data_IF_016597707597
#
_entry.id   IF_016597707597
#
_cell.length_a   1.000
_cell.length_b   1.000
_cell.length_c   1.000
_cell.angle_alpha   90.00
_cell.angle_beta   90.00
_cell.angle_gamma   90.00
#
_symmetry.space_group_name_H-M   'P 1'
#
loop_
_entity.id
_entity.type
_entity.pdbx_description
1 polymer ?
#
# COMPACT_ATOMS: atom_id res chain seq x y z
N UNK A 1 -5.70 4.86 -41.62
CA UNK A 1 -5.66 2.99 -41.03
C UNK A 1 -5.57 2.81 -39.77
N UNK A 2 -6.38 3.24 -38.59
CA UNK A 2 -5.80 3.03 -37.66
C UNK A 2 -5.38 1.20 -36.70
N UNK A 3 -4.67 1.14 -36.85
CA UNK A 3 -4.34 -0.41 -36.14
C UNK A 3 -4.89 -1.19 -34.92
N UNK A 4 -6.27 -1.52 -35.69
CA UNK A 4 -7.13 -2.49 -34.34
C UNK A 4 -6.21 -3.60 -33.48
N UNK A 5 -5.01 -3.75 -33.66
CA UNK A 5 -4.31 -4.64 -33.37
C UNK A 5 -3.36 -4.15 -32.35
N UNK A 6 -3.07 -3.20 -32.54
CA UNK A 6 -2.35 -2.54 -31.37
C UNK A 6 -3.35 -1.81 -30.09
N UNK A 7 -4.35 -1.14 -30.65
CA UNK A 7 -5.57 -1.02 -29.71
C UNK A 7 -5.64 -2.52 -29.07
N UNK A 8 -6.32 -3.13 -29.25
CA UNK A 8 -6.17 -4.47 -28.38
C UNK A 8 -5.23 -5.06 -27.67
N UNK A 9 -4.15 -5.03 -28.01
CA UNK A 9 -2.50 -5.28 -27.49
C UNK A 9 -2.50 -4.12 -26.15
N UNK A 10 -3.09 -2.80 -25.88
CA UNK A 10 -3.07 -2.03 -25.65
C UNK A 10 -3.78 -2.41 -24.23
N UNK A 11 -4.99 -2.52 -24.76
CA UNK A 11 -6.65 -2.80 -24.29
C UNK A 11 -6.35 -4.34 -23.07
N UNK A 12 -5.36 -5.27 -23.65
CA UNK A 12 -4.85 -6.35 -22.72
C UNK A 12 -3.31 -6.06 -21.93
N UNK A 13 -2.52 -5.28 -22.02
CA UNK A 13 -1.85 -4.55 -21.18
C UNK A 13 -2.47 -3.85 -20.41
N UNK A 14 -3.53 -2.86 -20.57
CA UNK A 14 -4.36 -2.06 -20.07
C UNK A 14 -5.19 -3.24 -18.63
N UNK A 15 -5.58 -4.05 -19.33
CA UNK A 15 -6.50 -4.86 -18.81
C UNK A 15 -4.94 -5.51 -17.46
N UNK A 16 -4.19 -6.07 -18.08
CA UNK A 16 -3.01 -6.81 -17.18
C UNK A 16 -2.76 -5.98 -16.14
N UNK A 17 -2.10 -4.12 -16.32
CA UNK A 17 -2.16 -3.76 -15.09
C UNK A 17 -3.12 -2.88 -14.27
N UNK A 18 -4.72 -2.94 -15.06
CA UNK A 18 -5.76 -2.07 -14.23
C UNK A 18 -6.84 -3.43 -13.86
N UNK A 19 -6.54 -4.39 -14.26
CA UNK A 19 -7.09 -5.74 -13.57
C UNK A 19 -6.42 -6.54 -13.14
N UNK A 20 -6.35 -5.64 -11.18
CA UNK A 20 -6.27 -6.69 -10.51
C UNK A 20 -8.32 -7.03 -10.07
N UNK A 21 -8.71 -7.54 -11.31
CA UNK A 21 -9.76 -8.63 -11.66
C UNK A 21 -9.04 -10.05 -11.68
N UNK A 22 -9.20 -10.46 -10.42
CA UNK A 22 -8.95 -12.06 -10.22
C UNK A 22 -9.93 -12.52 -11.19
N UNK A 23 -9.40 -13.24 -12.07
CA UNK A 23 -10.27 -14.02 -13.23
C UNK A 23 -10.92 -15.38 -12.11
N UNK A 24 -12.53 -15.25 -11.63
CA UNK A 24 -12.93 -16.59 -11.41
C UNK A 24 -12.58 -17.56 -11.60
N UNK A 25 -12.19 -18.11 -12.97
CA UNK A 25 -12.42 -18.86 -13.54
C UNK A 25 -10.90 -19.77 -14.04
N UNK A 26 -9.85 -18.82 -13.32
CA UNK A 26 -8.47 -19.24 -13.67
C UNK A 26 -8.26 -19.76 -12.44
N UNK A 27 -8.65 -19.91 -11.50
CA UNK A 27 -8.16 -20.71 -9.65
C UNK A 27 -8.66 -22.15 -10.43
N UNK A 28 -7.46 -22.93 -9.99
CA UNK A 28 -7.34 -24.06 -9.98
C UNK A 28 -8.67 -25.22 -9.65
N UNK A 29 -9.37 -25.51 -10.22
CA UNK A 29 -10.58 -26.76 -9.99
C UNK A 29 -9.84 -27.63 -9.20
N UNK A 30 -9.06 -28.13 -8.84
CA UNK A 30 -8.74 -29.71 -8.67
C UNK A 30 -8.29 -29.19 -7.14
N UNK A 31 -8.10 -27.90 -6.79
CA UNK A 31 -7.94 -27.84 -4.89
C UNK A 31 -9.23 -28.56 -4.34
N UNK A 32 -9.54 -30.00 -4.01
CA UNK A 32 -10.08 -30.37 -3.08
C UNK A 32 -9.72 -30.48 -1.57
N UNK A 33 -10.42 -29.02 -0.71
CA UNK A 33 -9.99 -29.35 0.39
C UNK A 33 -10.00 -30.12 1.58
N UNK A 34 -8.84 -30.96 2.05
CA UNK A 34 -8.77 -31.80 3.23
C UNK A 34 -9.89 -30.98 4.21
N UNK A 35 -11.41 -32.13 4.35
CA UNK A 35 -12.27 -31.85 5.36
C UNK A 35 -11.79 -31.69 6.38
N UNK A 36 -10.40 -32.51 6.83
CA UNK A 36 -10.08 -33.10 8.46
C UNK A 36 -9.60 -31.55 9.49
N UNK A 37 -9.61 -30.46 8.18
CA UNK A 37 -8.46 -29.25 8.83
C UNK A 37 -9.40 -27.72 8.51
N UNK A 38 -10.95 -27.70 8.48
CA UNK A 38 -11.95 -26.74 8.45
C UNK A 38 -11.96 -26.57 9.43
N UNK A 39 -11.13 -25.57 9.87
CA UNK A 39 -11.21 -24.11 10.91
C UNK A 39 -12.10 -23.24 10.18
N UNK A 40 -13.19 -22.73 10.37
CA UNK A 40 -13.81 -21.98 9.42
C UNK A 40 -13.41 -20.73 10.03
N UNK A 41 -12.58 -20.10 9.08
CA UNK A 41 -12.40 -18.19 9.63
C UNK A 41 -13.97 -17.24 9.87
N UNK A 42 -13.92 -16.90 10.38
CA UNK A 42 -14.90 -16.09 10.37
C UNK A 42 -14.85 -14.91 9.28
N UNK A 43 -15.46 -13.87 9.50
CA UNK A 43 -15.05 -12.79 8.50
C UNK A 43 -14.64 -11.78 8.95
N UNK A 44 -14.59 -11.72 10.50
CA UNK A 44 -14.11 -10.78 11.71
C UNK A 44 -12.72 -11.24 12.12
N UNK A 45 -12.67 -12.61 12.25
CA UNK A 45 -11.15 -12.90 12.47
C UNK A 45 -10.19 -12.57 11.09
N UNK A 46 -11.08 -12.87 9.96
CA UNK A 46 -9.77 -12.48 8.71
C UNK A 46 -9.83 -11.24 8.84
N UNK A 47 -11.16 -10.48 8.48
CA UNK A 47 -10.54 -8.97 8.65
C UNK A 47 -9.44 -8.24 9.89
N UNK A 48 -9.61 -9.27 11.04
CA UNK A 48 -8.92 -9.11 12.26
C UNK A 48 -7.43 -9.19 12.12
N UNK A 49 -7.25 -10.22 11.61
CA UNK A 49 -5.81 -10.60 11.22
C UNK A 49 -5.48 -9.63 9.89
N UNK A 50 -5.70 -9.41 8.64
CA UNK A 50 -5.33 -8.15 8.41
C UNK A 50 -4.92 -6.85 8.69
N UNK A 51 -5.67 -6.36 9.96
CA UNK A 51 -5.26 -5.27 10.63
C UNK A 51 -4.44 -5.28 11.27
N UNK A 52 -4.30 -6.56 11.65
CA UNK A 52 -2.88 -7.38 12.49
C UNK A 52 -1.66 -7.35 11.48
N UNK A 53 -1.51 -7.79 10.72
CA UNK A 53 -0.31 -8.00 9.54
C UNK A 53 -0.13 -6.17 9.24
N UNK A 54 -0.90 -5.29 9.21
CA UNK A 54 -0.92 -3.77 8.71
C UNK A 54 -0.43 -3.33 9.47
N UNK A 55 -0.61 -3.30 11.08
CA UNK A 55 -0.11 -2.72 12.72
C UNK A 55 1.21 -3.18 12.45
N UNK A 56 1.49 -4.42 12.01
CA UNK A 56 2.99 -5.33 12.29
C UNK A 56 3.92 -4.55 11.32
N UNK A 57 3.25 -4.11 10.31
CA UNK A 57 4.07 -3.68 8.80
C UNK A 57 4.43 -2.15 9.70
N UNK A 58 3.89 -1.45 10.03
CA UNK A 58 3.77 0.17 10.76
C UNK A 58 4.75 -0.05 11.69
N UNK A 59 4.55 -0.89 12.67
CA UNK A 59 5.90 -1.08 13.81
C UNK A 59 7.24 -1.42 13.64
N UNK A 60 7.62 -2.19 12.45
CA UNK A 60 8.36 -2.88 11.29
C UNK A 60 8.98 -1.25 11.07
N UNK A 61 8.23 -0.84 10.19
CA UNK A 61 8.58 0.11 9.42
C UNK A 61 9.11 1.49 10.58
N UNK A 62 8.36 1.84 11.36
CA UNK A 62 8.70 2.98 12.23
C UNK A 62 9.91 2.26 12.96
N UNK A 63 9.41 1.44 13.49
CA UNK A 63 11.44 0.36 14.27
C UNK A 63 12.41 0.79 13.46
N UNK A 64 12.02 0.17 11.90
CA UNK A 64 13.72 0.23 11.42
C UNK A 64 13.99 2.00 11.22
N UNK A 65 13.25 3.04 10.94
CA UNK A 65 13.34 4.02 10.44
C UNK A 65 14.06 4.95 11.89
N UNK A 66 13.67 4.51 13.27
CA UNK A 66 14.46 4.94 14.52
C UNK A 66 15.44 4.82 14.71
N UNK A 67 15.93 3.16 14.47
CA UNK A 67 17.41 2.83 14.42
C UNK A 67 17.89 3.34 13.50
N UNK A 68 17.47 3.20 12.26
CA UNK A 68 18.48 4.27 11.52
C UNK A 68 18.45 5.71 11.56
N UNK A 69 17.99 5.99 12.04
CA UNK A 69 18.19 7.86 12.70
C UNK A 69 19.02 7.96 13.53
N UNK A 70 18.63 6.88 14.85
CA UNK A 70 19.89 7.09 16.48
C UNK A 70 20.86 6.65 15.53
N UNK A 71 21.41 5.53 14.71
CA UNK A 71 22.51 5.01 14.49
C UNK A 71 23.33 6.23 13.09
N UNK A 72 22.62 7.09 13.00
CA UNK A 72 22.96 7.66 12.02
C UNK A 72 23.22 6.66 10.19
N UNK A 73 22.51 5.46 10.20
CA UNK A 73 23.04 4.82 9.09
C UNK A 73 22.53 5.36 8.17
N UNK A 74 20.82 5.55 8.05
CA UNK A 74 20.46 6.47 6.80
C UNK A 74 21.11 7.36 6.40
N UNK A 75 21.05 8.66 7.27
CA UNK A 75 22.29 9.83 6.68
C UNK A 75 23.58 8.82 5.99
N UNK A 76 24.32 8.29 6.88
CA UNK A 76 25.28 8.03 5.67
C UNK A 76 25.50 7.17 4.84
N UNK A 77 24.30 6.14 4.44
CA UNK A 77 24.07 5.46 3.67
C UNK A 77 23.54 6.68 2.52
N UNK A 78 23.19 8.08 3.32
CA UNK A 78 22.41 8.45 1.92
C UNK A 78 23.56 9.65 1.26
N UNK A 79 24.87 9.72 2.07
CA UNK A 79 25.55 10.98 1.89
C UNK A 79 26.60 10.19 0.68
N UNK A 80 26.94 8.65 1.36
CA UNK A 80 28.09 8.37 0.83
C UNK A 80 27.89 7.12 -0.17
N UNK A 81 26.50 6.94 -0.12
CA UNK A 81 25.98 5.61 -0.97
C UNK A 81 24.56 5.75 -1.66
N UNK A 82 24.42 6.88 -2.29
CA UNK A 82 23.12 7.12 -2.76
C UNK A 82 22.32 6.52 -3.57
N UNK A 83 23.50 5.57 -4.35
CA UNK A 83 22.81 4.53 -5.17
C UNK A 83 22.31 3.84 -4.20
N UNK A 84 22.50 3.02 -3.13
CA UNK A 84 21.89 2.09 -2.54
C UNK A 84 20.22 2.81 -2.23
N UNK A 85 19.81 4.01 -1.55
CA UNK A 85 18.31 4.72 -1.61
C UNK A 85 18.07 4.51 -3.20
N UNK A 86 18.23 4.54 -4.06
CA UNK A 86 17.51 4.24 -5.56
C UNK A 86 17.47 2.78 -5.81
N UNK A 87 18.39 1.64 -5.50
CA UNK A 87 18.05 0.30 -4.88
C UNK A 87 16.95 -0.04 -4.42
N UNK A 88 16.74 0.48 -3.03
CA UNK A 88 15.87 0.18 -1.98
C UNK A 88 14.44 0.36 -2.84
N UNK A 89 14.44 1.55 -3.49
CA UNK A 89 13.19 2.24 -4.07
C UNK A 89 13.00 1.21 -4.82
N UNK A 90 13.69 0.63 -5.90
CA UNK A 90 13.50 0.12 -6.73
C UNK A 90 13.09 -1.42 -6.36
N UNK A 91 13.47 -1.72 -5.05
CA UNK A 91 13.39 -3.59 -4.12
C UNK A 91 11.84 -2.97 -3.95
N UNK A 92 11.56 -2.07 -3.53
CA UNK A 92 10.72 -1.69 -2.55
C UNK A 92 9.21 -1.95 -3.68
N UNK A 93 9.49 -1.11 -4.79
CA UNK A 93 8.48 -1.74 -6.38
C UNK A 93 8.19 -2.77 -6.60
N UNK A 94 9.34 -3.49 -7.18
CA UNK A 94 9.41 -4.93 -7.44
C UNK A 94 8.24 -6.07 -6.20
N UNK A 95 9.27 -5.81 -5.01
CA UNK A 95 8.08 -6.06 -4.19
C UNK A 95 6.69 -6.40 -4.31
N UNK A 96 6.15 -4.95 -4.06
CA UNK A 96 4.94 -4.66 -4.14
C UNK A 96 3.97 -5.08 -5.55
N UNK A 97 4.75 -4.81 -6.52
CA UNK A 97 4.35 -5.01 -8.02
C UNK A 97 4.35 -6.64 -7.76
N UNK A 98 5.17 -7.62 -7.35
CA UNK A 98 5.58 -8.98 -7.13
C UNK A 98 3.77 -9.49 -6.00
N UNK A 99 3.83 -9.10 -5.33
CA UNK A 99 2.67 -9.35 -4.25
C UNK A 99 1.52 -9.19 -4.82
N UNK A 100 1.22 -8.02 -5.82
CA UNK A 100 0.03 -7.96 -6.44
C UNK A 100 -0.28 -9.18 -7.76
N UNK A 101 1.13 -9.47 -8.08
CA UNK A 101 0.63 -9.96 -9.80
C UNK A 101 0.87 -11.71 -9.74
N UNK A 102 1.42 -11.80 -8.63
CA UNK A 102 1.74 -13.43 -7.68
C UNK A 102 1.03 -13.98 -6.88
N UNK A 103 0.38 -13.11 -6.05
CA UNK A 103 -0.13 -13.71 -4.81
C UNK A 103 -0.59 -15.02 -4.89
N UNK A 104 -1.51 -15.65 -6.10
CA UNK A 104 -1.47 -16.39 -6.23
C UNK A 104 -0.74 -17.88 -6.00
N UNK A 105 0.55 -17.38 -6.67
CA UNK A 105 1.32 -18.21 -7.06
C UNK A 105 2.60 -18.61 -6.19
N UNK A 106 2.14 -17.39 -4.82
CA UNK A 106 3.41 -17.57 -4.11
C UNK A 106 2.84 -18.36 -2.80
N UNK A 107 3.97 -19.29 -2.31
CA UNK A 107 3.57 -19.67 -0.43
C UNK A 107 2.92 -18.39 0.17
N UNK A 108 2.52 -19.03 1.11
CA UNK A 108 2.01 -18.45 2.59
C UNK A 108 3.70 -17.65 2.69
N UNK A 109 4.23 -18.57 3.41
CA UNK A 109 5.87 -17.86 4.03
C UNK A 109 6.56 -16.83 2.96
N UNK A 110 6.43 -17.10 1.48
CA UNK A 110 7.14 -16.13 0.50
C UNK A 110 6.18 -14.96 0.37
N UNK A 111 4.81 -14.83 0.98
CA UNK A 111 4.25 -13.41 1.03
C UNK A 111 4.19 -12.52 1.89
N UNK A 112 4.46 -13.60 2.98
CA UNK A 112 5.04 -13.15 4.84
C UNK A 112 6.48 -12.65 4.57
N UNK A 113 7.06 -13.19 4.46
CA UNK A 113 8.78 -12.19 4.18
C UNK A 113 8.65 -11.44 2.93
N UNK A 114 7.81 -11.32 2.01
CA UNK A 114 8.13 -10.19 0.81
C UNK A 114 7.40 -9.34 1.69
N UNK A 115 6.26 -8.92 2.64
CA UNK A 115 5.73 -7.90 3.27
C UNK A 115 6.48 -7.52 4.38
N UNK A 116 6.84 -8.27 5.26
CA UNK A 116 8.23 -7.99 6.32
C UNK A 116 9.19 -7.70 6.05
N UNK A 117 10.24 -8.12 4.79
CA UNK A 117 11.10 -6.96 3.89
C UNK A 117 10.73 -5.75 3.07
N UNK A 118 9.48 -5.39 2.90
CA UNK A 118 9.23 -4.36 2.31
C UNK A 118 8.64 -3.58 3.36
N UNK A 119 8.38 -3.96 4.21
CA UNK A 119 8.13 -2.80 5.84
C UNK A 119 9.33 -2.37 6.01
N UNK A 120 10.69 -3.00 6.23
CA UNK A 120 11.55 -3.00 6.82
C UNK A 120 12.46 -1.94 6.13
N UNK A 121 12.22 -1.82 4.08
CA UNK A 121 13.03 -1.31 3.40
C UNK A 121 12.19 -0.16 2.86
N UNK A 122 11.24 -0.14 3.44
CA UNK A 122 10.56 1.27 3.39
C UNK A 122 11.02 2.10 4.65
N UNK A 123 10.84 1.25 6.24
CA UNK A 123 11.07 1.96 7.34
C UNK A 123 12.80 2.36 6.64
N UNK A 124 13.81 2.10 6.44
CA UNK A 124 15.00 2.65 5.65
C UNK A 124 14.74 3.86 5.11
N UNK A 125 13.57 3.95 4.04
CA UNK A 125 13.75 5.06 3.31
C UNK A 125 13.31 5.91 4.00
N UNK A 126 12.15 5.83 5.41
CA UNK A 126 11.26 6.82 5.76
C UNK A 126 12.14 7.27 7.02
N UNK A 127 13.25 6.79 7.13
CA UNK A 127 14.17 7.60 8.52
C UNK A 127 14.65 8.71 8.19
N UNK A 128 14.91 8.71 6.72
CA UNK A 128 15.16 10.67 6.73
C UNK A 128 13.92 11.67 7.04
N UNK A 129 12.99 11.09 6.65
CA UNK A 129 11.85 12.13 7.50
C UNK A 129 11.97 12.33 8.75
N UNK A 130 12.66 11.44 9.95
CA UNK A 130 12.74 11.56 11.07
C UNK A 130 14.17 13.22 11.32
N UNK A 131 15.63 13.35 10.25
CA UNK A 131 16.30 13.93 10.16
C UNK A 131 14.94 15.43 9.73
N UNK A 132 14.24 14.89 8.51
CA UNK A 132 14.02 16.84 8.26
C UNK A 132 13.11 17.09 8.91
N UNK A 133 12.11 16.38 9.43
CA UNK A 133 11.09 17.17 10.46
C UNK A 133 10.97 16.60 11.89
N UNK A 134 10.60 18.07 13.09
CA UNK A 134 10.73 17.51 14.41
C UNK A 134 9.65 16.97 14.74
N UNK A 135 9.94 15.75 15.95
CA UNK A 135 9.74 14.31 16.49
C UNK A 135 8.11 14.79 16.90
N UNK A 136 7.72 16.09 17.63
CA UNK A 136 6.56 16.01 18.02
C UNK A 136 5.67 16.32 17.11
N UNK A 137 5.86 16.77 16.15
CA UNK A 137 5.10 16.84 14.29
C UNK A 137 4.98 15.37 14.13
N UNK A 138 5.78 14.81 14.09
CA UNK A 138 5.66 13.41 13.29
C UNK A 138 4.57 12.74 14.06
N UNK A 139 4.77 12.41 15.68
CA UNK A 139 4.01 11.72 16.61
C UNK A 139 2.40 12.49 16.17
N UNK A 140 2.41 13.43 16.10
CA UNK A 140 0.90 14.44 15.63
C UNK A 140 0.54 14.30 14.67
N UNK A 141 0.99 14.36 13.41
CA UNK A 141 0.87 13.82 12.51
C UNK A 141 0.28 12.51 12.46
N UNK A 142 0.62 11.27 12.96
CA UNK A 142 1.01 10.37 12.88
C UNK A 142 -0.40 9.79 13.61
N UNK A 143 -0.89 10.41 15.13
CA UNK A 143 -1.80 10.14 15.34
C UNK A 143 -2.97 10.60 14.77
N UNK A 144 -3.11 12.02 14.06
CA UNK A 144 -4.23 12.17 12.94
C UNK A 144 -4.32 11.30 12.32
N UNK A 145 -3.00 11.03 11.45
CA UNK A 145 -3.19 9.76 10.11
C UNK A 145 -4.56 8.65 10.95
N UNK A 146 -3.55 7.95 11.81
CA UNK A 146 -4.40 6.79 12.46
C UNK A 146 -5.65 6.97 12.72
N UNK A 147 -6.40 8.27 13.46
CA UNK A 147 -7.54 8.70 13.63
C UNK A 147 -8.44 8.47 12.59
N UNK A 148 -7.93 9.74 11.61
CA UNK A 148 -8.21 9.64 10.33
C UNK A 148 -8.60 8.30 9.72
N UNK A 149 -7.51 7.88 9.56
CA UNK A 149 -7.40 5.96 9.00
C UNK A 149 -8.33 5.22 9.55
N UNK A 150 -8.85 5.45 10.75
CA UNK A 150 -10.07 4.33 11.11
C UNK A 150 -10.86 4.73 10.99
N UNK A 151 -11.65 6.41 10.96
CA UNK A 151 -12.87 6.49 11.23
C UNK A 151 -13.46 6.13 9.05
N UNK A 152 -12.37 6.33 8.58
CA UNK A 152 -12.71 5.89 6.99
C UNK A 152 -12.44 4.17 6.48
N UNK A 153 -11.55 3.50 7.49
CA UNK A 153 -11.77 1.89 7.91
C UNK A 153 -12.78 1.22 8.04
N UNK A 154 -13.60 2.28 9.73
CA UNK A 154 -14.58 1.90 10.15
C UNK A 154 -15.87 2.13 8.89
N UNK A 155 -15.78 3.43 8.31
CA UNK A 155 -16.48 3.46 7.57
C UNK A 155 -16.51 2.38 6.01
N UNK A 156 -15.55 2.47 5.32
CA UNK A 156 -15.20 1.17 4.48
C UNK A 156 -15.96 -0.30 5.15
N UNK A 157 -15.38 -1.04 6.15
CA UNK A 157 -16.03 -1.63 6.75
C UNK A 157 -17.38 -2.15 6.79
N UNK A 158 -18.34 -1.08 7.59
CA UNK A 158 -19.93 -1.05 7.49
C UNK A 158 -20.60 -0.35 6.53
N UNK A 159 -19.79 0.35 5.52
CA UNK A 159 -21.28 0.81 4.65
C UNK A 159 -21.39 -0.35 3.36
N UNK A 160 -22.82 0.21 3.13
CA UNK A 160 -23.47 -1.22 2.47
C UNK A 160 -23.29 -0.27 1.25
N UNK A 161 -23.02 0.81 0.64
CA UNK A 161 -22.98 1.33 -0.90
C UNK A 161 -21.56 0.64 -1.32
N UNK A 162 -22.00 0.23 -2.50
CA UNK A 162 -20.81 -0.50 -3.16
C UNK A 162 -19.89 0.45 -3.87
N UNK A 163 -18.36 0.68 -3.37
CA UNK A 163 -17.44 1.67 -3.17
C UNK A 163 -16.69 1.23 -4.52
N UNK A 164 -17.09 0.38 -5.24
CA UNK A 164 -15.97 -0.34 -6.64
C UNK A 164 -16.22 0.38 -7.63
N UNK A 165 -17.39 1.87 -7.55
CA UNK A 165 -17.41 2.73 -8.54
C UNK A 165 -16.76 3.71 -8.46
N UNK A 166 -15.90 3.96 -7.43
CA UNK A 166 -14.77 5.14 -7.11
C UNK A 166 -13.16 4.98 -7.54
N UNK A 167 -13.00 3.87 -7.32
CA UNK A 167 -11.88 2.19 -7.88
C UNK A 167 -11.09 3.62 -9.27
N UNK A 168 -11.98 3.47 -9.99
CA UNK A 168 -11.20 4.06 -11.38
C UNK A 168 -10.97 5.95 -11.35
N UNK A 169 -11.31 5.93 -9.77
CA UNK A 169 -11.55 8.10 -9.57
C UNK A 169 -10.46 7.97 -8.66
N UNK A 170 -10.11 7.44 -7.97
CA UNK A 170 -8.71 6.94 -7.39
C UNK A 170 -7.53 6.60 -7.71
N UNK A 171 -7.27 5.61 -9.13
CA UNK A 171 -7.03 4.96 -9.28
C UNK A 171 -6.29 5.90 -10.34
N UNK A 172 -6.91 7.21 -10.83
CA UNK A 172 -6.45 7.92 -12.09
C UNK A 172 -6.20 9.68 -11.11
N UNK A 173 -6.29 9.47 -10.18
CA UNK A 173 -5.92 10.27 -8.56
C UNK A 173 -4.51 9.59 -8.39
N UNK A 174 -4.19 8.54 -8.39
CA UNK A 174 -2.68 8.12 -7.73
C UNK A 174 -1.96 8.26 -9.02
N UNK A 175 -2.41 7.95 -10.33
CA UNK A 175 -1.54 8.13 -11.51
C UNK A 175 -1.12 9.62 -11.50
N UNK A 176 -1.95 10.05 -11.46
CA UNK A 176 -1.70 11.76 -11.18
C UNK A 176 -0.53 12.16 -10.33
N UNK A 177 -0.64 12.03 -8.98
CA UNK A 177 0.40 11.83 -7.89
C UNK A 177 1.62 11.21 -8.75
N UNK A 178 1.96 10.25 -8.97
CA UNK A 178 2.80 9.65 -9.59
C UNK A 178 3.32 10.65 -10.82
N UNK A 179 2.94 10.87 -11.61
CA UNK A 179 3.39 11.88 -12.85
C UNK A 179 3.65 13.00 -11.98
N UNK A 180 3.03 13.55 -11.72
CA UNK A 180 3.33 14.75 -10.93
C UNK A 180 4.73 14.76 -10.09
N UNK A 181 4.41 13.90 -9.11
CA UNK A 181 5.84 13.76 -8.33
C UNK A 181 7.20 13.39 -9.17
N UNK A 182 7.26 12.83 -10.27
CA UNK A 182 7.87 12.54 -11.54
C UNK A 182 8.34 13.69 -12.04
N UNK A 183 7.87 14.41 -13.00
CA UNK A 183 7.74 15.44 -13.30
C UNK A 183 8.29 16.79 -12.50
N UNK A 184 7.95 17.11 -11.39
CA UNK A 184 8.59 17.45 -10.13
C UNK A 184 9.76 17.81 -9.50
N UNK A 185 10.53 16.55 -9.88
CA UNK A 185 11.81 16.23 -10.04
C UNK A 185 12.78 16.76 -10.90
N UNK A 186 11.98 17.52 -12.07
CA UNK A 186 12.89 17.97 -13.50
C UNK A 186 12.39 19.81 -13.49
N UNK A 187 11.48 19.85 -13.14
CA UNK A 187 10.65 21.21 -12.82
C UNK A 187 10.62 21.83 -11.27
N UNK A 188 11.86 22.33 -10.52
CA UNK A 188 11.52 22.93 -9.62
C UNK A 188 9.94 23.42 -9.30
N UNK A 189 10.24 24.44 -10.43
CA UNK A 189 8.65 25.11 -9.93
C UNK A 189 7.30 24.74 -9.63
N UNK A 190 7.08 23.90 -10.23
CA UNK A 190 6.29 22.76 -9.88
C UNK A 190 5.50 22.98 -8.09
N UNK A 191 7.14 22.60 -7.84
CA UNK A 191 6.83 22.72 -5.88
C UNK A 191 5.95 24.24 -5.30
N UNK A 192 5.57 25.03 -6.21
CA UNK A 192 4.83 25.94 -5.77
C UNK A 192 3.48 25.64 -5.86
N UNK A 193 3.23 24.19 -6.31
CA UNK A 193 1.44 23.48 -6.33
C UNK A 193 1.86 22.59 -4.96
N UNK A 194 2.80 22.47 -4.17
CA UNK A 194 2.88 21.49 -3.26
C UNK A 194 1.34 21.23 -2.04
N UNK A 195 1.47 22.34 -1.83
CA UNK A 195 -0.36 22.20 -0.77
C UNK A 195 -1.35 21.62 -1.68
N UNK A 196 -1.80 22.05 -2.91
CA UNK A 196 -2.38 21.46 -3.64
C UNK A 196 -2.56 19.47 -3.78
N UNK A 197 -1.00 19.55 -4.22
CA UNK A 197 -0.98 17.98 -4.63
C UNK A 197 -1.12 17.78 -3.24
N UNK A 198 -0.44 17.90 -2.03
CA UNK A 198 -1.00 17.48 -0.68
C UNK A 198 -2.30 17.28 -0.12
N UNK A 199 -3.13 18.11 -0.52
CA UNK A 199 -4.65 18.23 -0.60
C UNK A 199 -5.07 16.99 -1.55
N UNK A 200 -4.90 16.75 -2.87
CA UNK A 200 -4.92 15.82 -3.68
C UNK A 200 -4.82 14.43 -2.89
N UNK A 201 -3.47 14.37 -2.49
CA UNK A 201 -3.21 13.44 -1.93
C UNK A 201 -3.93 12.84 -1.21
N UNK A 202 -4.26 13.77 0.17
CA UNK A 202 -5.01 13.40 1.38
C UNK A 202 -6.12 12.60 0.87
N UNK A 203 -6.84 13.27 -0.08
CA UNK A 203 -7.91 12.92 -0.52
C UNK A 203 -8.43 11.79 -0.90
N UNK A 204 -7.42 11.37 -2.20
CA UNK A 204 -7.05 9.94 -2.67
C UNK A 204 -6.66 8.84 -1.87
N UNK A 205 -6.06 8.66 -0.60
CA UNK A 205 -5.50 7.77 0.44
C UNK A 205 -6.92 7.93 1.23
N UNK A 206 -7.57 9.11 1.65
CA UNK A 206 -8.78 8.91 2.21
C UNK A 206 -9.67 7.63 1.76
N UNK A 207 -9.85 8.29 0.50
CA UNK A 207 -10.72 7.35 -0.74
C UNK A 207 -10.33 5.47 -0.59
N UNK A 208 -9.04 5.80 -0.66
CA UNK A 208 -8.53 3.99 -0.74
C UNK A 208 -8.61 3.69 0.40
N UNK A 209 -8.44 4.26 1.45
CA UNK A 209 -8.76 3.82 3.00
C UNK A 209 -10.11 2.89 3.26
N UNK A 210 -11.04 3.80 2.54
CA UNK A 210 -12.06 3.01 2.35
C UNK A 210 -12.50 2.23 1.49
N UNK A 211 -12.37 2.23 0.36
CA UNK A 211 -12.25 1.19 -0.66
C UNK A 211 -11.67 -0.42 -0.29
N UNK A 212 -10.57 0.28 0.25
CA UNK A 212 -9.76 -1.20 0.31
C UNK A 212 -9.78 -1.85 1.59
N UNK A 213 -10.37 -1.41 2.12
CA UNK A 213 -11.12 -1.79 3.30
C UNK A 213 -12.45 -2.50 3.29
N UNK A 214 -13.29 -2.13 2.20
CA UNK A 214 -14.26 -2.79 1.78
C UNK A 214 -14.02 -4.18 0.84
N UNK A 215 -13.22 -4.23 0.00
CA UNK A 215 -12.13 -4.88 -0.29
C UNK A 215 -12.12 -6.56 0.21
N UNK A 216 -11.37 -6.50 1.46
CA UNK A 216 -10.97 -7.42 2.82
C UNK A 216 -12.46 -8.14 2.43
N UNK A 217 -13.85 -7.49 2.67
CA UNK A 217 -14.76 -8.20 2.31
C UNK A 217 -15.04 -8.95 1.15
N UNK A 218 -14.58 -8.39 0.09
CA UNK A 218 -14.85 -8.90 -0.88
C UNK A 218 -14.09 -10.55 -1.50
N UNK A 219 -12.79 -10.21 -1.11
CA UNK A 219 -11.52 -11.42 -0.85
C UNK A 219 -12.07 -12.34 0.43
N UNK A 220 -12.38 -11.93 1.66
CA UNK A 220 -13.04 -12.85 2.72
C UNK A 220 -14.08 -13.95 1.52
N UNK A 221 -15.26 -13.27 0.69
CA UNK A 221 -15.92 -14.23 0.16
C UNK A 221 -15.52 -14.82 -0.87
N UNK A 222 -14.54 -14.20 -1.48
CA UNK A 222 -14.06 -15.25 -2.54
C UNK A 222 -13.37 -15.77 -2.90
N UNK A 223 -12.33 -16.25 -1.91
CA UNK A 223 -11.35 -17.63 -1.00
C UNK A 223 -12.10 -18.04 0.26
N UNK A 224 -13.00 -17.99 0.22
CA UNK A 224 -14.00 -18.82 1.65
C UNK A 224 -13.75 -20.07 1.10
N UNK A 225 -13.21 -21.38 2.13
CA UNK A 225 -13.15 -22.47 1.97
C UNK A 225 -11.49 -22.37 1.14
N UNK A 226 -10.58 -22.25 1.16
CA UNK A 226 -8.84 -22.02 0.69
C UNK A 226 -8.41 -21.76 1.64
N UNK A 227 -7.82 -21.91 2.54
CA UNK A 227 -7.18 -21.26 3.46
C UNK A 227 -5.68 -20.63 3.07
N UNK A 228 -5.12 -21.01 2.65
CA UNK A 228 -3.68 -20.65 2.18
C UNK A 228 -4.37 -19.33 1.51
N UNK A 229 -4.87 -19.46 0.48
CA UNK A 229 -5.42 -18.41 -0.41
C UNK A 229 -6.14 -17.07 0.52
N UNK A 230 -6.91 -17.45 1.57
CA UNK A 230 -7.36 -16.28 2.57
C UNK A 230 -6.10 -15.87 3.59
N UNK A 231 -5.10 -16.45 3.96
CA UNK A 231 -3.78 -16.21 4.40
C UNK A 231 -3.38 -15.70 3.43
N UNK A 232 -2.82 -15.79 2.04
CA UNK A 232 -2.46 -14.58 1.34
C UNK A 232 -3.01 -13.71 0.63
N UNK A 233 -4.35 -13.69 0.85
CA UNK A 233 -5.04 -12.53 0.79
C UNK A 233 -5.29 -11.57 2.07
N UNK A 234 -5.18 -11.91 2.98
CA UNK A 234 -5.14 -11.09 4.35
C UNK A 234 -4.08 -10.89 4.37
N UNK A 235 -2.86 -11.09 3.81
CA UNK A 235 -1.27 -9.93 3.62
C UNK A 235 -1.57 -9.29 2.29
N UNK A 236 -1.63 -9.80 1.42
CA UNK A 236 -1.99 -8.65 0.70
C UNK A 236 -3.05 -7.30 1.02
N UNK A 237 -4.03 -7.86 1.20
CA UNK A 237 -4.74 -6.73 1.89
C UNK A 237 -4.18 -5.95 2.98
N UNK A 238 -4.13 -6.21 3.40
CA UNK A 238 -2.57 -5.69 4.83
C UNK A 238 -1.99 -4.71 3.65
N UNK A 239 -1.04 -5.11 3.27
CA UNK A 239 -0.37 -4.42 1.89
C UNK A 239 -0.47 -3.18 1.61
N UNK A 240 -1.81 -3.20 1.06
CA UNK A 240 -2.73 -2.30 0.19
C UNK A 240 -3.40 -1.42 1.25
N UNK A 241 -3.63 -1.47 2.90
CA UNK A 241 -4.13 -0.68 3.89
C UNK A 241 -2.86 -0.17 4.16
N UNK A 242 -2.06 -0.73 4.30
CA UNK A 242 -0.18 -0.15 4.98
C UNK A 242 -0.07 0.93 4.13
N UNK A 243 -0.21 0.67 2.87
CA UNK A 243 0.47 1.88 1.53
C UNK A 243 -0.46 2.75 1.46
N UNK A 244 -2.26 3.28 2.31
CA UNK A 244 -3.03 3.62 2.36
C UNK A 244 -2.62 4.58 3.19
N UNK A 245 -2.06 4.03 4.38
CA UNK A 245 -1.77 4.75 5.64
C UNK A 245 -0.87 5.60 5.70
N UNK A 246 0.71 4.42 5.60
CA UNK A 246 1.95 5.08 5.10
C UNK A 246 1.68 6.75 4.02
N UNK A 247 1.18 6.47 2.84
CA UNK A 247 1.02 7.73 1.62
C UNK A 247 0.59 8.71 2.64
N UNK A 248 -1.19 8.56 3.03
CA UNK A 248 -1.77 9.45 3.87
C UNK A 248 -1.31 10.10 4.86
N UNK A 249 -0.31 9.55 5.77
CA UNK A 249 0.70 10.04 6.74
C UNK A 249 1.81 10.90 6.24
N UNK A 250 2.41 10.28 4.91
CA UNK A 250 3.53 11.35 4.30
C UNK A 250 2.93 12.21 3.57
N UNK A 251 1.69 12.16 2.85
CA UNK A 251 0.84 13.79 2.63
C UNK A 251 0.55 14.78 3.42
N UNK A 252 0.13 14.27 4.91
CA UNK A 252 -0.19 15.15 5.82
C UNK A 252 0.79 15.48 6.84
N UNK A 253 2.00 14.80 6.81
CA UNK A 253 3.19 15.08 7.36
C UNK A 253 3.86 16.21 6.56
N UNK A 254 4.02 15.91 5.37
CA UNK A 254 4.07 17.51 4.20
C UNK A 254 3.45 18.70 4.06
N UNK A 255 1.92 18.43 4.74
CA UNK A 255 1.05 19.66 4.52
C UNK A 255 1.02 19.98 6.01
N UNK A 256 1.08 19.45 7.28
CA UNK A 256 0.90 19.80 8.41
C UNK A 256 2.42 20.32 9.17
N UNK A 257 3.25 19.45 8.82
CA UNK A 257 4.80 19.23 9.88
C UNK A 257 5.38 20.44 9.42
N UNK A 258 6.55 20.23 10.85
CA UNK A 258 7.00 21.48 11.29
C UNK A 258 8.52 21.22 11.17
N UNK A 259 9.31 21.72 10.12
CA UNK A 259 10.60 21.15 9.51
C UNK A 259 11.06 21.57 10.92
N UNK A 260 12.61 20.74 10.73
CA UNK A 260 13.40 21.23 11.77
C UNK A 260 14.22 22.29 11.25
N UNK A 261 14.25 23.38 11.74
CA UNK A 261 15.68 24.20 11.37
C UNK A 261 16.65 24.10 12.46
#
# INVERSE_FOLDING_TARGET
>A
MYNKDVQMELSQLWKGVFSMSFDPYEFDRDYTPNPANRRVVTEGEYTTRTFLWMVLGLMITFGVAVVGWITNLTLYVYVYAPFVQLAVLIATLVMAYTMSARIEKMSVGTARSIFVAFSALFGFTLSIYLYVYRLDSIILVFLATALYFGVLAAYGHFTKRNLAGIGPILFSGLIFLVVFGLVSLFIPALTAFDTIVCLIGIAVFLGYTAYDTQRIREYYHYYAGYPDMMEKASIFSALQLYLDFINLFLYLLRFLGKSRN
#
